data_IF_400317090418
#
_entry.id   IF_400317090418
#
_cell.length_a   1.000
_cell.length_b   1.000
_cell.length_c   1.000
_cell.angle_alpha   90.00
_cell.angle_beta   90.00
_cell.angle_gamma   90.00
#
_symmetry.space_group_name_H-M   'P 1'
#
loop_
_entity.id
_entity.type
_entity.pdbx_description
1 polymer ?
#
# COMPACT_ATOMS: atom_id res chain seq x y z
N UNK A 1 -39.21 -52.49 66.01
CA UNK A 1 -38.35 -51.11 66.38
C UNK A 1 -38.34 -49.71 66.09
N UNK A 2 -38.39 -49.30 67.18
CA UNK A 2 -37.92 -48.59 68.12
C UNK A 2 -36.63 -47.78 67.81
N UNK A 3 -36.58 -46.37 67.58
CA UNK A 3 -37.27 -45.46 68.23
C UNK A 3 -36.40 -43.70 68.02
N UNK A 4 -37.66 -43.17 67.85
CA UNK A 4 -38.03 -42.07 68.27
C UNK A 4 -37.05 -41.17 68.94
N UNK A 5 -37.19 -39.55 68.66
CA UNK A 5 -37.05 -38.56 69.72
C UNK A 5 -37.28 -36.97 68.89
N UNK A 6 -38.59 -37.18 69.09
CA UNK A 6 -39.25 -35.82 69.96
C UNK A 6 -38.21 -34.60 69.32
N UNK A 7 -39.09 -33.31 69.23
CA UNK A 7 -39.82 -32.69 69.92
C UNK A 7 -39.85 -31.71 68.93
N UNK A 8 -41.52 -31.66 68.93
CA UNK A 8 -43.13 -30.58 68.87
C UNK A 8 -42.45 -29.77 69.59
N UNK A 9 -43.43 -28.50 69.51
CA UNK A 9 -44.45 -28.44 68.91
C UNK A 9 -45.05 -26.66 69.44
N UNK A 10 -45.61 -26.00 68.40
CA UNK A 10 -46.70 -24.75 69.11
C UNK A 10 -45.65 -23.72 69.30
N UNK A 11 -45.91 -22.36 68.61
CA UNK A 11 -47.37 -21.91 68.44
C UNK A 11 -47.89 -20.32 69.19
N UNK A 12 -48.49 -19.40 68.43
CA UNK A 12 -48.62 -18.27 69.27
C UNK A 12 -48.33 -17.27 69.33
N UNK A 13 -48.08 -16.28 68.17
CA UNK A 13 -48.99 -14.81 68.55
C UNK A 13 -48.99 -14.10 69.36
N UNK A 14 -48.93 -12.48 68.97
CA UNK A 14 -49.21 -11.47 69.72
C UNK A 14 -47.96 -11.00 70.68
N UNK A 15 -47.86 -9.64 70.53
CA UNK A 15 -48.05 -8.54 71.64
C UNK A 15 -46.55 -7.73 71.87
N UNK A 16 -46.65 -6.56 71.50
CA UNK A 16 -46.34 -5.55 71.74
C UNK A 16 -46.22 -4.89 72.90
N UNK A 17 -44.94 -4.41 73.52
CA UNK A 17 -45.00 -3.96 74.90
C UNK A 17 -43.40 -3.26 75.20
N UNK A 18 -42.79 -2.05 74.61
CA UNK A 18 -43.05 -0.38 75.59
C UNK A 18 -42.15 -1.06 77.01
N UNK A 19 -41.08 0.30 76.59
CA UNK A 19 -40.69 0.98 77.40
C UNK A 19 -39.10 1.44 77.20
N UNK A 20 -38.41 2.32 77.01
CA UNK A 20 -38.93 3.52 77.58
C UNK A 20 -37.06 3.94 78.19
N UNK A 21 -36.26 5.49 77.44
CA UNK A 21 -34.85 5.26 77.77
C UNK A 21 -34.42 6.52 76.43
N UNK A 22 -34.61 7.29 76.92
CA UNK A 22 -33.80 8.84 76.93
C UNK A 22 -33.27 9.58 75.63
N UNK A 23 -33.50 10.97 75.20
CA UNK A 23 -32.99 12.14 74.94
C UNK A 23 -31.59 11.70 73.67
N UNK A 24 -31.75 11.72 72.39
CA UNK A 24 -30.72 13.09 71.97
C UNK A 24 -31.07 13.47 70.55
N UNK A 25 -30.90 14.47 70.13
CA UNK A 25 -31.17 15.06 68.55
C UNK A 25 -32.47 15.30 68.33
N UNK A 26 -33.41 16.11 68.89
CA UNK A 26 -34.61 16.88 68.49
C UNK A 26 -34.50 18.31 68.43
N UNK A 27 -33.04 18.85 67.89
CA UNK A 27 -33.20 20.46 67.76
C UNK A 27 -32.14 20.63 66.80
N UNK A 28 -32.23 20.61 65.46
CA UNK A 28 -31.44 21.00 64.28
C UNK A 28 -32.29 21.35 62.94
N UNK A 29 -33.66 21.87 62.88
CA UNK A 29 -34.38 22.36 62.02
C UNK A 29 -34.85 23.59 62.38
N UNK A 30 -34.36 24.63 61.83
CA UNK A 30 -34.88 26.30 61.43
C UNK A 30 -33.91 27.10 62.17
N UNK A 31 -33.16 26.88 61.63
CA UNK A 31 -32.04 28.23 61.99
C UNK A 31 -30.47 28.41 60.84
N UNK A 32 -30.47 28.37 59.61
CA UNK A 32 -29.58 28.55 58.55
C UNK A 32 -30.21 28.72 57.16
N UNK A 33 -30.86 29.89 57.11
CA UNK A 33 -31.74 29.82 55.72
C UNK A 33 -31.92 31.40 55.09
N UNK A 34 -30.74 32.43 56.02
CA UNK A 34 -29.96 33.71 55.51
C UNK A 34 -28.78 33.34 56.26
N UNK A 35 -28.39 33.71 54.99
CA UNK A 35 -26.62 34.64 54.70
C UNK A 35 -25.72 33.25 54.61
N UNK A 36 -25.50 33.17 53.25
CA UNK A 36 -24.03 32.81 52.84
C UNK A 36 -25.21 33.08 50.44
N UNK A 37 -25.03 34.43 50.74
CA UNK A 37 -25.24 35.32 49.40
C UNK A 37 -23.91 35.30 48.68
N UNK A 38 -22.76 34.75 48.86
CA UNK A 38 -21.07 35.66 49.05
C UNK A 38 -19.98 34.34 48.51
N UNK A 39 -20.87 33.35 48.19
CA UNK A 39 -19.37 32.80 47.17
C UNK A 39 -20.56 32.93 45.57
N UNK A 40 -19.50 33.98 45.33
CA UNK A 40 -19.52 33.96 43.37
C UNK A 40 -18.17 32.72 43.61
N UNK A 41 -18.54 32.01 43.45
CA UNK A 41 -17.30 31.02 42.69
C UNK A 41 -17.19 31.91 41.04
N UNK A 42 -16.29 32.26 40.98
CA UNK A 42 -16.23 32.38 39.56
C UNK A 42 -16.04 30.90 38.64
N UNK A 43 -16.96 30.65 38.51
CA UNK A 43 -17.19 29.53 37.49
C UNK A 43 -16.11 29.71 36.81
N UNK A 44 -14.99 28.93 36.35
CA UNK A 44 -13.98 29.34 35.44
C UNK A 44 -15.07 29.13 33.91
N UNK A 45 -15.29 30.23 33.20
CA UNK A 45 -15.94 30.46 32.48
C UNK A 45 -15.23 28.90 31.20
N UNK A 46 -16.04 28.31 30.97
CA UNK A 46 -15.17 27.09 30.05
C UNK A 46 -14.40 27.65 28.83
N UNK A 47 -12.71 27.70 29.38
CA UNK A 47 -11.94 27.81 27.97
C UNK A 47 -12.53 27.54 27.14
N UNK A 48 -12.97 28.38 26.17
CA UNK A 48 -13.43 27.98 24.85
C UNK A 48 -12.63 27.11 24.17
N UNK A 49 -13.38 25.71 23.86
CA UNK A 49 -12.32 24.86 23.39
C UNK A 49 -12.09 25.10 22.28
N UNK A 50 -11.00 24.47 21.73
CA UNK A 50 -10.87 24.95 20.54
C UNK A 50 -11.31 25.06 19.65
N UNK A 51 -12.20 26.04 18.53
CA UNK A 51 -13.05 26.05 17.65
C UNK A 51 -13.15 24.99 16.83
N UNK A 52 -14.25 24.21 16.69
CA UNK A 52 -14.55 23.03 15.90
C UNK A 52 -14.88 23.64 15.11
N UNK A 53 -13.91 23.13 13.75
CA UNK A 53 -14.69 23.97 12.15
C UNK A 53 -15.40 21.82 11.60
N UNK A 54 -16.56 22.09 11.06
CA UNK A 54 -16.96 21.29 10.45
C UNK A 54 -16.86 21.61 8.67
N UNK A 55 -16.17 20.90 8.03
CA UNK A 55 -16.49 20.87 6.81
C UNK A 55 -16.79 19.47 6.37
N UNK A 56 -17.76 19.88 5.00
CA UNK A 56 -18.50 19.03 3.90
C UNK A 56 -17.62 18.35 2.84
N UNK A 57 -17.66 17.80 2.33
CA UNK A 57 -16.81 17.24 1.06
C UNK A 57 -18.19 17.91 0.02
N UNK A 58 -17.75 17.55 -1.27
CA UNK A 58 -18.56 18.35 -2.42
C UNK A 58 -19.52 17.33 -2.69
N UNK A 59 -19.23 15.97 -2.46
CA UNK A 59 -20.27 14.90 -2.90
C UNK A 59 -20.95 14.48 -1.54
N UNK A 60 -21.06 15.27 -0.39
CA UNK A 60 -21.75 15.10 0.96
C UNK A 60 -21.39 13.96 1.36
N UNK A 61 -20.63 12.96 0.98
CA UNK A 61 -19.92 11.33 1.76
C UNK A 61 -19.71 12.19 2.92
N UNK A 62 -18.65 12.38 2.73
CA UNK A 62 -17.21 13.24 3.96
C UNK A 62 -17.87 14.41 4.35
N UNK A 63 -17.80 13.99 6.19
CA UNK A 63 -18.05 15.24 7.04
C UNK A 63 -16.80 15.24 8.21
N UNK A 64 -15.84 16.43 7.89
CA UNK A 64 -14.46 16.35 8.31
C UNK A 64 -14.74 17.35 9.57
N UNK A 65 -14.65 17.35 11.24
CA UNK A 65 -14.56 18.41 11.65
C UNK A 65 -12.86 18.07 12.59
N UNK A 66 -12.32 19.28 13.16
CA UNK A 66 -11.44 19.22 13.87
C UNK A 66 -11.10 21.20 14.08
N UNK A 67 -9.78 21.15 14.54
CA UNK A 67 -9.15 22.28 15.04
C UNK A 67 -9.12 23.20 13.46
N UNK A 68 -9.40 24.47 13.42
CA UNK A 68 -9.46 25.56 12.00
C UNK A 68 -7.97 25.34 11.28
N UNK A 69 -6.82 25.12 12.30
CA UNK A 69 -5.60 25.32 11.61
C UNK A 69 -4.99 23.87 12.35
N UNK A 70 -3.35 23.25 11.43
CA UNK A 70 -2.80 22.67 12.53
C UNK A 70 -1.80 23.84 12.84
N UNK A 71 -1.77 23.44 14.14
CA UNK A 71 -0.58 24.26 15.07
C UNK A 71 0.75 23.90 14.41
N UNK A 72 1.24 24.77 13.39
CA UNK A 72 2.83 24.35 13.73
C UNK A 72 3.43 24.54 14.66
N UNK A 73 3.78 23.35 15.40
CA UNK A 73 4.15 23.61 16.62
C UNK A 73 5.98 24.04 16.31
N UNK A 74 6.64 24.96 16.49
CA UNK A 74 7.94 24.98 16.20
C UNK A 74 8.48 23.39 17.29
N UNK A 75 9.09 22.52 16.60
CA UNK A 75 9.71 21.69 16.65
C UNK A 75 11.07 22.09 17.90
N UNK A 76 10.68 21.45 19.46
CA UNK A 76 11.51 21.57 20.62
C UNK A 76 13.50 21.49 19.91
N UNK A 77 14.29 21.92 20.35
CA UNK A 77 16.05 21.96 19.63
C UNK A 77 16.26 20.84 19.87
N UNK A 78 16.49 19.80 19.32
CA UNK A 78 17.45 18.46 19.50
C UNK A 78 16.26 17.15 19.14
N UNK A 79 14.79 17.34 18.53
CA UNK A 79 14.44 15.82 17.91
C UNK A 79 14.66 16.59 16.21
N UNK A 80 14.83 15.13 15.57
CA UNK A 80 14.95 14.97 13.75
C UNK A 80 13.91 15.40 13.67
N UNK A 81 13.69 16.66 12.84
CA UNK A 81 12.45 16.73 12.19
C UNK A 81 12.08 15.46 11.54
N UNK A 82 10.76 15.14 11.65
CA UNK A 82 10.27 14.29 11.06
C UNK A 82 9.71 14.90 9.78
N UNK A 83 10.30 15.16 8.85
CA UNK A 83 10.39 15.80 7.37
C UNK A 83 9.20 15.09 6.41
N UNK A 84 8.71 13.81 6.74
CA UNK A 84 7.50 13.67 5.75
C UNK A 84 6.11 13.72 6.23
N UNK A 85 5.84 14.19 7.58
CA UNK A 85 4.75 14.47 8.32
C UNK A 85 3.62 15.37 7.38
N UNK A 86 2.21 15.58 7.27
CA UNK A 86 1.72 16.05 6.68
C UNK A 86 0.80 16.46 7.25
N UNK A 87 0.59 18.01 7.53
CA UNK A 87 -0.69 18.99 8.54
C UNK A 87 -2.25 18.98 7.65
N UNK A 88 -2.38 18.34 8.59
CA UNK A 88 -4.38 18.26 8.00
C UNK A 88 -4.81 19.37 8.90
N UNK A 89 -5.91 20.48 8.21
CA UNK A 89 -6.86 20.88 8.13
C UNK A 89 -8.58 20.33 7.52
N UNK A 90 -9.23 20.74 8.69
CA UNK A 90 -10.72 19.73 7.34
C UNK A 90 -11.00 20.18 6.20
N UNK A 91 -10.54 21.38 5.70
CA UNK A 91 -11.17 21.98 4.49
C UNK A 91 -9.93 20.86 3.00
N UNK A 92 -8.59 20.86 3.40
CA UNK A 92 -7.53 20.09 3.00
C UNK A 92 -7.96 18.63 2.95
N UNK A 93 -8.25 18.25 4.00
CA UNK A 93 -8.59 16.69 4.25
C UNK A 93 -9.79 16.09 3.61
N UNK A 94 -11.02 16.98 3.34
CA UNK A 94 -12.10 17.20 2.48
C UNK A 94 -11.47 17.05 0.91
N UNK A 95 -11.20 17.92 0.59
CA UNK A 95 -10.60 17.73 -0.58
C UNK A 95 -9.65 16.45 -1.10
N UNK A 96 -9.31 15.95 -0.17
CA UNK A 96 -7.90 14.67 -0.28
C UNK A 96 -8.99 13.51 -0.59
N UNK A 97 -9.80 13.46 0.39
CA UNK A 97 -11.30 12.13 0.71
C UNK A 97 -11.73 12.60 -0.96
N UNK A 98 -12.02 13.77 -1.37
CA UNK A 98 -12.50 13.79 -2.66
C UNK A 98 -12.07 13.19 -3.28
N UNK A 99 -10.40 13.34 -3.99
CA UNK A 99 -9.73 13.11 -4.82
C UNK A 99 -9.22 11.54 -4.74
N UNK A 100 -9.24 11.04 -3.22
CA UNK A 100 -9.01 9.27 -3.20
C UNK A 100 -10.53 8.77 -3.71
N UNK A 101 -11.15 8.90 -3.51
CA UNK A 101 -12.63 9.06 -3.85
C UNK A 101 -12.52 8.69 -5.36
N UNK A 102 -12.48 9.85 -6.05
CA UNK A 102 -12.55 9.88 -7.60
C UNK A 102 -11.48 9.02 -8.24
N UNK A 103 -10.47 8.54 -7.65
CA UNK A 103 -9.34 7.48 -8.26
C UNK A 103 -9.66 6.26 -8.17
N UNK A 104 -10.24 5.98 -7.00
CA UNK A 104 -10.86 4.39 -6.69
C UNK A 104 -12.20 4.48 -7.47
N UNK A 105 -13.30 5.14 -7.83
CA UNK A 105 -14.01 4.73 -8.47
C UNK A 105 -13.62 5.23 -10.02
N UNK A 106 -12.64 5.86 -10.68
CA UNK A 106 -11.69 5.51 -11.75
C UNK A 106 -11.28 4.35 -11.74
N UNK A 107 -10.19 3.43 -10.85
CA UNK A 107 -9.77 2.24 -11.27
C UNK A 107 -10.76 1.41 -11.35
N UNK A 108 -11.77 1.42 -10.36
CA UNK A 108 -12.83 0.28 -10.56
C UNK A 108 -13.80 0.74 -11.58
N UNK A 109 -13.73 1.74 -12.54
CA UNK A 109 -14.85 2.28 -13.69
C UNK A 109 -16.03 2.03 -12.74
N UNK A 110 -16.20 2.61 -11.67
CA UNK A 110 -17.81 2.67 -11.08
C UNK A 110 -18.79 4.11 -10.80
N UNK A 111 -19.71 4.18 -11.27
CA UNK A 111 -20.29 5.29 -10.92
C UNK A 111 -20.36 6.03 -9.67
N UNK A 112 -20.08 6.96 -9.16
CA UNK A 112 -20.05 7.49 -7.96
C UNK A 112 -21.60 7.59 -6.62
N UNK A 113 -21.83 6.32 -6.44
CA UNK A 113 -23.14 5.85 -5.80
C UNK A 113 -23.53 5.68 -4.33
N UNK A 114 -22.37 6.56 -3.37
CA UNK A 114 -21.93 6.28 -2.25
C UNK A 114 -23.79 6.27 -1.70
N UNK A 115 -23.82 6.05 -0.69
CA UNK A 115 -24.86 5.48 0.41
C UNK A 115 -24.62 5.66 2.07
N UNK A 116 -23.46 4.87 2.64
CA UNK A 116 -23.18 5.59 3.72
C UNK A 116 -22.30 6.30 4.18
N UNK A 117 -22.33 7.40 4.96
CA UNK A 117 -21.49 8.51 5.64
C UNK A 117 -20.20 8.83 6.45
N UNK A 118 -19.06 9.29 5.72
CA UNK A 118 -18.27 9.21 5.99
C UNK A 118 -17.78 10.11 7.28
N UNK A 119 -17.74 10.14 8.80
CA UNK A 119 -17.33 11.23 9.81
C UNK A 119 -16.17 11.23 9.82
N UNK A 120 -14.72 12.21 10.16
CA UNK A 120 -13.96 12.22 10.30
C UNK A 120 -13.33 13.37 11.24
N UNK A 121 -12.75 12.68 12.23
CA UNK A 121 -12.42 13.69 13.40
C UNK A 121 -11.05 14.14 13.30
N UNK A 122 -10.45 14.82 13.20
CA UNK A 122 -9.12 15.26 12.90
C UNK A 122 -8.80 15.72 15.08
N UNK A 123 -7.71 15.41 15.14
CA UNK A 123 -7.29 15.59 16.52
C UNK A 123 -5.58 15.54 16.31
N UNK A 124 -5.22 16.18 17.99
CA UNK A 124 -3.64 16.31 17.91
C UNK A 124 -3.25 14.39 18.00
N UNK A 125 -1.67 14.39 17.94
CA UNK A 125 -1.43 12.79 17.81
C UNK A 125 -1.12 12.96 19.41
N UNK A 126 -1.74 11.28 20.28
CA UNK A 126 -1.15 10.92 21.18
C UNK A 126 0.01 10.13 21.38
N UNK A 127 0.08 9.51 20.45
CA UNK A 127 1.57 8.62 20.55
C UNK A 127 2.31 9.38 18.66
N UNK A 128 3.08 8.86 18.33
CA UNK A 128 4.21 8.96 17.42
C UNK A 128 3.94 8.69 15.97
N UNK A 129 3.72 7.40 16.35
CA UNK A 129 2.95 6.32 15.10
C UNK A 129 1.51 5.48 15.57
N UNK A 130 0.55 6.38 16.17
CA UNK A 130 -0.61 6.42 16.44
C UNK A 130 -1.91 5.86 14.94
N UNK A 131 -2.31 4.89 15.29
CA UNK A 131 -2.84 4.17 13.96
C UNK A 131 -5.02 5.25 14.00
N UNK A 132 -4.77 5.15 12.51
CA UNK A 132 -5.69 5.43 12.56
C UNK A 132 -6.79 4.27 12.44
N UNK A 133 -8.00 4.43 13.40
CA UNK A 133 -9.08 3.21 13.49
C UNK A 133 -9.80 3.57 12.63
N UNK A 134 -10.21 2.99 12.06
CA UNK A 134 -11.77 3.32 10.84
C UNK A 134 -13.15 2.00 12.10
N UNK A 135 -14.15 2.62 11.93
CA UNK A 135 -14.92 2.32 12.82
C UNK A 135 -16.18 2.29 11.77
N UNK A 136 -16.58 1.22 11.32
CA UNK A 136 -18.65 0.77 10.51
C UNK A 136 -19.60 0.86 12.21
N UNK A 137 -20.52 1.42 11.96
CA UNK A 137 -21.47 1.45 12.52
C UNK A 137 -22.96 1.00 11.28
N UNK A 138 -23.72 0.17 11.47
CA UNK A 138 -25.02 -0.03 11.05
C UNK A 138 -26.17 0.97 11.77
N UNK A 139 -27.01 1.45 11.14
CA UNK A 139 -27.77 2.36 11.77
C UNK A 139 -29.10 2.23 10.89
N UNK A 140 -30.41 2.42 11.73
CA UNK A 140 -32.10 2.45 10.94
C UNK A 140 -31.39 3.26 9.71
N UNK A 141 -30.54 3.93 9.39
CA UNK A 141 -30.01 4.82 8.31
C UNK A 141 -29.70 4.50 7.48
N UNK A 142 -29.39 3.43 7.65
CA UNK A 142 -27.88 2.30 7.24
C UNK A 142 -26.32 2.76 7.33
N UNK A 143 -25.52 2.23 6.67
CA UNK A 143 -23.99 2.40 7.32
C UNK A 143 -23.75 3.73 7.38
N UNK A 144 -22.70 3.67 8.64
CA UNK A 144 -22.60 5.04 8.64
C UNK A 144 -21.37 4.39 9.40
N UNK A 145 -19.77 5.36 9.02
CA UNK A 145 -18.20 4.92 9.25
C UNK A 145 -17.55 6.65 10.06
N UNK A 146 -16.59 5.96 10.96
CA UNK A 146 -15.90 7.04 11.78
C UNK A 146 -14.63 6.87 11.45
N UNK A 147 -13.63 7.86 11.52
CA UNK A 147 -12.00 7.85 11.25
C UNK A 147 -12.01 8.75 11.98
N UNK A 148 -10.86 8.40 13.13
CA UNK A 148 -10.15 9.42 14.04
C UNK A 148 -8.44 9.43 13.65
N UNK A 149 -8.34 10.68 12.96
CA UNK A 149 -7.14 11.38 12.38
C UNK A 149 -5.95 11.78 12.87
N UNK A 150 -4.95 11.88 13.58
CA UNK A 150 -4.02 12.84 14.16
C UNK A 150 -3.95 13.74 12.73
N UNK A 151 -4.03 15.29 13.02
CA UNK A 151 -4.13 16.44 12.65
C UNK A 151 -2.19 16.10 11.69
N UNK A 152 -1.46 15.79 12.21
CA UNK A 152 -0.28 15.51 11.58
C UNK A 152 0.22 14.03 10.89
N UNK A 153 0.03 13.52 10.16
CA UNK A 153 0.43 11.95 9.96
C UNK A 153 0.92 11.58 8.29
N UNK A 154 1.59 10.67 8.63
CA UNK A 154 2.09 10.46 6.89
C UNK A 154 1.27 10.38 5.86
N UNK A 155 1.63 10.74 4.93
CA UNK A 155 0.72 10.66 3.56
C UNK A 155 0.39 9.42 2.59
N UNK A 156 1.20 8.01 3.37
CA UNK A 156 1.18 7.18 2.93
C UNK A 156 -0.13 5.71 4.10
N UNK A 157 -0.01 6.42 5.44
CA UNK A 157 -0.83 6.07 6.16
C UNK A 157 -2.22 6.40 6.35
N UNK A 158 -2.37 7.86 6.08
CA UNK A 158 -3.79 8.39 5.34
C UNK A 158 -4.27 8.05 4.45
N UNK A 159 -3.99 7.85 2.88
CA UNK A 159 -4.32 7.42 2.11
C UNK A 159 -4.61 5.66 2.53
N UNK A 160 -4.09 4.37 3.12
CA UNK A 160 -4.57 3.18 3.22
C UNK A 160 -5.84 3.77 3.66
N UNK A 161 -5.67 4.48 4.99
CA UNK A 161 -6.73 4.45 6.02
C UNK A 161 -8.34 4.78 5.40
N UNK A 162 -8.37 6.04 4.32
CA UNK A 162 -9.38 6.58 3.47
C UNK A 162 -9.37 5.37 2.32
N UNK A 163 -8.46 4.62 1.82
CA UNK A 163 -8.66 3.65 0.67
C UNK A 163 -9.49 2.21 1.65
N UNK A 164 -9.58 2.21 2.71
CA UNK A 164 -10.01 0.93 3.91
C UNK A 164 -11.88 1.33 3.91
N UNK A 165 -11.64 2.98 4.54
CA UNK A 165 -12.90 3.49 4.51
C UNK A 165 -13.99 3.13 3.49
N UNK A 166 -13.19 3.63 2.19
CA UNK A 166 -14.12 3.69 0.91
C UNK A 166 -14.50 2.27 0.77
N UNK A 167 -13.19 1.64 0.63
CA UNK A 167 -13.28 0.10 0.07
C UNK A 167 -14.79 -0.36 1.03
N UNK A 168 -14.63 -0.59 2.34
CA UNK A 168 -15.57 -0.85 2.83
C UNK A 168 -17.18 -0.43 2.65
N UNK A 169 -16.64 0.81 2.57
CA UNK A 169 -18.03 1.83 2.06
C UNK A 169 -18.53 0.85 1.03
N UNK A 170 -18.09 1.11 -0.27
CA UNK A 170 -18.70 0.21 -1.36
C UNK A 170 -19.09 -0.83 -1.41
N UNK A 171 -18.44 -1.95 -0.62
CA UNK A 171 -18.73 -3.05 -0.36
C UNK A 171 -19.89 -3.48 0.43
N UNK A 172 -20.38 -2.42 1.59
CA UNK A 172 -21.65 -2.29 2.12
C UNK A 172 -22.44 -1.96 1.60
N UNK A 173 -22.64 -0.58 0.75
CA UNK A 173 -24.07 0.12 0.21
C UNK A 173 -24.94 -1.09 0.16
N UNK A 174 -25.42 -2.28 -0.09
CA UNK A 174 -26.47 -3.19 -0.52
C UNK A 174 -26.21 -4.50 1.56
N UNK A 175 -25.65 -3.88 1.83
CA UNK A 175 -25.40 -4.86 3.03
C UNK A 175 -26.11 -4.82 4.34
N UNK A 176 -26.73 -5.37 4.44
CA UNK A 176 -27.35 -5.23 5.88
C UNK A 176 -27.26 -5.39 7.24
N UNK A 177 -27.37 -5.58 8.03
CA UNK A 177 -26.46 -5.40 9.37
C UNK A 177 -25.12 -5.80 9.72
N UNK A 178 -24.66 -6.83 8.65
CA UNK A 178 -23.91 -7.77 8.92
C UNK A 178 -22.34 -6.76 8.05
N UNK A 179 -21.27 -6.34 8.35
CA UNK A 179 -20.36 -5.75 7.07
C UNK A 179 -19.87 -6.66 6.46
N UNK A 180 -20.01 -6.38 4.67
CA UNK A 180 -18.94 -7.24 4.21
C UNK A 180 -17.90 -7.58 4.13
N UNK A 181 -17.31 -9.07 4.08
CA UNK A 181 -15.72 -8.83 4.08
C UNK A 181 -14.59 -8.61 3.15
N UNK A 182 -13.80 -7.70 3.07
CA UNK A 182 -12.78 -7.94 1.95
C UNK A 182 -11.43 -8.48 2.75
N UNK A 183 -11.12 -9.16 1.36
CA UNK A 183 -9.39 -9.53 1.42
C UNK A 183 -8.59 -8.58 2.18
N UNK A 184 -7.57 -8.92 3.20
CA UNK A 184 -6.06 -8.09 3.64
C UNK A 184 -5.47 -7.38 3.28
N UNK A 185 -5.23 -7.65 1.74
CA UNK A 185 -4.44 -7.83 0.77
C UNK A 185 -4.91 -6.37 0.14
N UNK A 186 -6.54 -6.19 -0.17
CA UNK A 186 -7.22 -5.24 -0.91
C UNK A 186 -6.74 -3.87 -0.75
N UNK A 187 -6.79 -3.52 0.48
CA UNK A 187 -6.76 -1.59 0.62
C UNK A 187 -5.24 -1.68 0.44
N UNK A 188 -4.56 -2.39 1.04
CA UNK A 188 -2.82 -1.98 0.88
C UNK A 188 -2.63 -1.79 -0.39
N UNK A 189 -2.69 -2.68 -1.39
CA UNK A 189 -2.63 -2.87 -2.55
C UNK A 189 -2.70 -1.86 -3.76
N UNK A 190 -4.45 -1.64 -3.53
CA UNK A 190 -5.28 -0.58 -4.00
C UNK A 190 -4.45 1.09 -3.55
N UNK A 191 -4.00 1.29 -1.78
CA UNK A 191 -3.70 2.27 -1.82
C UNK A 191 -2.30 2.23 -2.45
N UNK A 192 -1.59 1.26 -2.57
CA UNK A 192 0.07 1.25 -3.05
C UNK A 192 -0.31 1.70 -4.95
N UNK A 193 -1.06 1.31 -5.37
CA UNK A 193 -1.29 1.27 -6.10
C UNK A 193 -1.88 2.73 -7.16
N UNK A 194 -2.83 3.26 -6.12
CA UNK A 194 -2.96 4.82 -5.92
C UNK A 194 -1.90 6.07 -5.89
N UNK A 195 -0.76 5.58 -4.72
CA UNK A 195 0.29 6.10 -4.24
C UNK A 195 1.01 6.35 -5.57
N UNK A 196 1.45 5.31 -6.45
CA UNK A 196 1.94 5.01 -7.76
C UNK A 196 1.30 6.08 -8.77
N UNK A 197 0.03 6.06 -9.20
CA UNK A 197 -0.70 6.28 -10.23
C UNK A 197 -0.75 7.41 -10.23
N UNK A 198 -1.60 8.42 -8.83
CA UNK A 198 -1.46 9.10 -8.53
C UNK A 198 -0.42 10.93 -7.93
N UNK A 199 0.80 9.87 -7.80
CA UNK A 199 2.17 10.42 -7.09
C UNK A 199 1.46 11.92 -6.02
N UNK A 200 2.36 12.64 -6.30
CA UNK A 200 2.13 13.78 -5.45
C UNK A 200 0.39 14.44 -5.63
N UNK A 201 -0.14 13.80 -6.50
CA UNK A 201 -1.11 14.98 -6.21
C UNK A 201 -2.33 14.74 -5.84
N UNK A 202 -2.26 13.51 -4.78
CA UNK A 202 -3.08 13.41 -4.08
C UNK A 202 -3.06 14.39 -2.46
N UNK A 203 -2.01 14.57 -2.17
CA UNK A 203 -1.15 15.65 -1.14
C UNK A 203 -1.54 16.93 -2.16
N UNK A 204 -2.11 18.26 -1.41
CA UNK A 204 -2.34 19.43 -1.83
C UNK A 204 -1.25 19.84 -0.41
N UNK A 205 0.06 20.22 -1.20
CA UNK A 205 1.17 20.74 -0.70
C UNK A 205 0.59 22.14 -0.63
N UNK A 206 0.92 22.96 0.86
CA UNK A 206 0.58 24.04 0.80
C UNK A 206 1.85 25.00 -0.18
N UNK A 207 1.78 25.69 -0.86
CA UNK A 207 2.80 26.27 -1.67
C UNK A 207 3.32 27.56 -0.61
N UNK A 208 3.58 27.50 0.25
CA UNK A 208 4.55 28.88 0.73
C UNK A 208 5.41 28.45 0.36
N UNK A 209 5.78 29.39 -1.18
CA UNK A 209 7.65 29.12 -1.79
C UNK A 209 8.27 29.94 -0.44
N UNK A 210 8.91 28.90 0.76
CA UNK A 210 10.11 28.89 1.13
C UNK A 210 11.24 29.17 0.05
N UNK A 211 11.53 30.71 0.14
CA UNK A 211 12.19 31.55 -0.86
C UNK A 211 13.70 30.64 -0.78
N UNK A 212 13.74 29.42 -1.26
CA UNK A 212 15.19 28.73 -1.54
C UNK A 212 15.32 30.12 -3.20
N UNK A 213 16.56 30.71 -2.94
CA UNK A 213 17.48 31.79 -3.02
C UNK A 213 17.72 30.98 -4.78
N UNK A 214 17.82 30.80 -5.94
CA UNK A 214 18.09 31.18 -7.15
C UNK A 214 17.34 29.35 -7.64
N UNK A 215 16.14 29.52 -7.99
CA UNK A 215 15.71 28.81 -9.30
C UNK A 215 14.03 29.37 -9.64
N UNK A 216 14.31 29.87 -10.65
CA UNK A 216 13.02 30.09 -12.06
C UNK A 216 12.56 29.36 -12.18
N UNK A 217 11.24 28.66 -11.27
CA UNK A 217 10.32 27.00 -11.65
C UNK A 217 9.22 27.73 -12.23
N UNK A 218 9.20 27.92 -13.25
CA UNK A 218 7.66 28.46 -14.25
C UNK A 218 6.70 27.75 -13.72
N UNK A 219 5.48 27.81 -13.28
CA UNK A 219 4.34 27.05 -13.16
C UNK A 219 3.78 26.54 -14.24
N UNK A 220 4.36 25.38 -14.89
CA UNK A 220 3.90 24.54 -15.65
C UNK A 220 2.71 24.01 -15.04
N UNK A 221 1.43 24.55 -15.98
CA UNK A 221 -0.33 24.06 -15.52
C UNK A 221 -0.18 22.87 -16.02
N UNK A 222 -0.88 21.93 -15.10
CA UNK A 222 -1.22 20.59 -15.32
C UNK A 222 -2.09 20.17 -15.66
N UNK A 223 -1.57 19.96 -17.27
CA UNK A 223 -2.36 19.59 -18.49
C UNK A 223 -2.90 18.52 -17.70
N UNK A 224 -3.96 17.93 -17.78
CA UNK A 224 -5.13 16.48 -17.58
C UNK A 224 -4.52 15.66 -18.57
N UNK A 225 -3.55 15.16 -18.35
CA UNK A 225 -2.88 13.94 -19.56
C UNK A 225 -3.58 12.55 -19.72
N UNK A 226 -4.22 12.06 -20.44
CA UNK A 226 -4.84 11.04 -19.98
C UNK A 226 -3.61 9.94 -20.06
N UNK A 227 -3.45 9.40 -19.37
CA UNK A 227 -2.53 8.80 -18.39
C UNK A 227 -2.20 7.25 -18.93
N UNK A 228 -1.87 6.93 -20.18
CA UNK A 228 -1.31 5.62 -20.63
C UNK A 228 -0.17 5.07 -19.76
N UNK A 229 -0.34 4.23 -18.73
CA UNK A 229 0.18 3.41 -17.78
C UNK A 229 0.75 2.24 -18.60
N UNK A 230 1.39 2.72 -19.35
CA UNK A 230 2.81 1.41 -20.25
C UNK A 230 3.26 0.17 -18.48
N UNK A 231 2.49 -0.72 -19.00
CA UNK A 231 3.18 -1.79 -17.83
C UNK A 231 4.36 -2.12 -17.25
N UNK A 232 5.27 -1.54 -18.02
CA UNK A 232 6.75 -1.37 -17.85
C UNK A 232 7.02 -0.10 -16.76
N UNK A 233 6.44 0.41 -16.47
CA UNK A 233 6.65 1.43 -15.45
C UNK A 233 6.05 0.60 -13.77
N UNK A 234 5.01 0.12 -13.75
CA UNK A 234 4.93 -0.25 -12.22
C UNK A 234 5.93 -1.62 -12.13
N UNK A 235 6.10 -2.07 -13.05
CA UNK A 235 6.58 -3.49 -12.30
C UNK A 235 8.08 -3.37 -12.65
N UNK A 236 8.58 -2.22 -12.99
CA UNK A 236 9.44 -1.45 -12.64
C UNK A 236 10.17 -1.23 -10.67
N UNK A 237 8.97 -0.64 -10.58
CA UNK A 237 8.73 0.41 -9.12
C UNK A 237 8.44 -0.87 -7.92
N UNK A 238 7.86 -2.22 -8.70
CA UNK A 238 7.52 -3.18 -8.02
C UNK A 238 8.90 -3.72 -7.54
N UNK A 239 9.64 -4.60 -8.44
CA UNK A 239 10.77 -4.94 -8.83
C UNK A 239 11.99 -3.97 -7.94
N UNK A 240 12.34 -2.95 -8.12
CA UNK A 240 13.17 -1.88 -7.66
C UNK A 240 12.67 -2.14 -5.53
N UNK A 241 11.40 -2.06 -4.79
CA UNK A 241 11.00 -2.19 -3.80
C UNK A 241 11.38 -3.83 -3.07
N UNK A 242 11.22 -4.62 -4.02
CA UNK A 242 10.95 -6.16 -3.57
C UNK A 242 12.69 -6.51 -3.60
N UNK A 243 13.58 -6.14 -4.54
CA UNK A 243 15.10 -6.01 -4.71
C UNK A 243 15.01 -7.56 -4.85
N UNK A 244 15.97 -7.66 -3.99
CA UNK A 244 16.32 -9.44 -4.19
C UNK A 244 15.17 -10.82 -3.59
N UNK A 245 13.85 -10.16 -2.75
CA UNK A 245 13.13 -11.15 -2.01
C UNK A 245 12.21 -11.09 -3.54
N UNK A 246 11.21 -12.14 -3.02
CA UNK A 246 10.02 -12.72 -3.87
C UNK A 246 9.15 -11.85 -3.43
N UNK A 247 7.96 -11.62 -4.12
CA UNK A 247 5.98 -11.38 -3.72
C UNK A 247 6.27 -12.95 -2.65
N UNK A 248 5.55 -12.29 -1.97
CA UNK A 248 4.36 -13.45 -0.70
C UNK A 248 3.67 -14.14 -1.66
N UNK A 249 3.49 -15.38 -1.02
CA UNK A 249 2.50 -16.41 -1.82
C UNK A 249 0.90 -16.15 -1.45
N UNK A 250 -0.02 -16.98 -2.19
CA UNK A 250 -1.14 -16.51 -1.78
C UNK A 250 -1.87 -16.58 -0.93
N UNK A 251 -1.30 -17.61 0.01
CA UNK A 251 -1.63 -17.96 1.41
C UNK A 251 -1.07 -16.76 2.27
N UNK A 252 -0.12 -16.28 1.96
CA UNK A 252 0.38 -15.54 3.27
C UNK A 252 -0.15 -14.08 2.79
N UNK A 253 -0.21 -13.73 1.41
CA UNK A 253 -1.15 -12.89 1.30
C UNK A 253 -2.86 -12.48 2.05
N UNK A 254 -3.64 -13.77 1.88
CA UNK A 254 -4.38 -13.93 2.67
C UNK A 254 -4.25 -13.50 4.54
N UNK A 255 -3.32 -14.60 4.95
CA UNK A 255 -2.84 -14.69 6.67
C UNK A 255 -2.01 -14.04 6.94
N UNK A 256 -1.83 -12.31 6.68
CA UNK A 256 -0.52 -11.47 7.45
C UNK A 256 -0.11 -11.69 8.45
N UNK A 257 1.28 -11.39 8.86
CA UNK A 257 1.80 -11.56 10.38
C UNK A 257 1.46 -10.30 10.93
N UNK A 258 1.43 -10.18 12.01
CA UNK A 258 1.59 -8.69 12.96
C UNK A 258 2.63 -8.06 12.45
N UNK A 259 4.28 -8.54 12.23
CA UNK A 259 5.39 -8.04 11.83
C UNK A 259 5.20 -7.74 10.34
N UNK A 260 4.40 -8.49 9.52
CA UNK A 260 4.65 -7.85 7.84
C UNK A 260 3.28 -6.79 8.12
N UNK A 261 2.33 -6.94 8.62
CA UNK A 261 1.46 -5.24 8.90
C UNK A 261 1.84 -4.24 9.15
N UNK A 262 3.07 -4.34 10.20
CA UNK A 262 3.45 -3.29 10.86
C UNK A 262 4.67 -2.86 10.12
N UNK A 263 5.34 -3.59 8.71
CA UNK A 263 5.99 -2.92 7.93
C UNK A 263 6.01 -1.43 7.72
N UNK A 264 7.10 -0.86 7.22
CA UNK A 264 6.83 0.62 6.84
C UNK A 264 6.06 0.28 5.49
N UNK A 265 5.74 1.97 5.09
CA UNK A 265 4.95 1.97 3.68
C UNK A 265 5.94 1.22 2.92
N UNK A 266 5.51 0.89 1.78
CA UNK A 266 6.83 0.09 0.60
C UNK A 266 7.45 -1.23 1.14
N UNK A 267 6.91 -1.86 2.46
CA UNK A 267 7.20 -3.22 2.67
C UNK A 267 6.81 -4.34 1.47
N UNK A 268 7.31 -5.06 2.20
CA UNK A 268 6.89 -6.74 1.56
C UNK A 268 5.63 -6.85 1.07
N UNK A 269 5.01 -6.97 2.51
CA UNK A 269 3.76 -6.90 2.10
C UNK A 269 2.66 -5.79 1.28
N UNK A 270 2.89 -4.87 1.46
CA UNK A 270 2.36 -3.45 0.80
C UNK A 270 2.80 -3.79 -0.66
N UNK A 271 3.82 -4.35 -0.59
CA UNK A 271 4.33 -4.30 -1.98
C UNK A 271 3.77 -6.06 -3.00
N UNK A 272 3.86 -6.52 -2.73
CA UNK A 272 3.09 -7.81 -2.50
C UNK A 272 1.70 -7.88 -2.83
N UNK A 273 0.89 -7.39 -2.22
CA UNK A 273 -0.89 -6.86 -2.05
C UNK A 273 -0.70 -5.73 -3.81
N UNK A 274 0.00 -4.68 -3.25
CA UNK A 274 0.06 -3.84 -4.67
C UNK A 274 0.32 -4.56 -6.40
N UNK A 275 0.95 -5.77 -5.97
CA UNK A 275 1.80 -6.69 -7.30
C UNK A 275 0.10 -7.30 -7.59
N UNK A 276 -0.21 -7.77 -6.41
CA UNK A 276 -1.54 -8.72 -6.74
C UNK A 276 -2.34 -7.57 -7.17
N UNK A 277 -2.84 -6.97 -6.75
CA UNK A 277 -4.02 -5.80 -6.70
C UNK A 277 -3.75 -5.65 -8.55
N UNK A 278 -2.85 -5.14 -8.76
CA UNK A 278 -2.55 -4.40 -10.50
C UNK A 278 -2.67 -5.74 -11.39
N UNK A 279 -2.47 -6.65 -10.65
CA UNK A 279 -1.93 -8.44 -12.01
C UNK A 279 -3.95 -8.48 -12.20
N UNK A 280 -4.50 -8.34 -10.84
CA UNK A 280 -6.20 -8.06 -11.18
C UNK A 280 -6.61 -7.53 -11.61
N UNK A 281 -6.55 -6.32 -11.68
CA UNK A 281 -6.75 -4.90 -12.64
C UNK A 281 -6.87 -5.57 -14.02
N UNK A 282 -5.83 -5.56 -14.43
CA UNK A 282 -5.05 -5.89 -15.84
C UNK A 282 -5.60 -6.93 -16.18
N UNK A 283 -6.33 -8.36 -15.61
CA UNK A 283 -7.62 -9.26 -16.57
C UNK A 283 -8.30 -8.81 -17.38
N UNK A 284 -8.21 -9.38 -18.45
CA UNK A 284 -9.33 -8.69 -19.49
C UNK A 284 -10.80 -8.91 -18.22
N UNK A 285 -11.42 -7.19 -18.23
CA UNK A 285 -12.38 -7.37 -17.36
C UNK A 285 -12.16 -6.75 -15.73
N UNK A 286 -10.93 -7.16 -15.64
CA UNK A 286 -10.42 -6.96 -14.20
C UNK A 286 -11.00 -5.71 -13.38
N UNK A 287 -11.02 -4.40 -13.76
CA UNK A 287 -11.75 -3.62 -13.13
C UNK A 287 -13.29 -3.63 -12.55
N UNK A 288 -14.59 -4.41 -13.65
CA UNK A 288 -15.74 -4.82 -13.46
C UNK A 288 -15.81 -5.88 -12.69
N UNK A 289 -14.74 -7.03 -12.71
CA UNK A 289 -14.87 -8.14 -11.72
C UNK A 289 -14.83 -7.96 -10.15
N UNK A 290 -13.04 -6.66 -10.00
CA UNK A 290 -13.14 -5.96 -8.60
C UNK A 290 -14.12 -5.15 -8.26
N UNK A 291 -15.12 -4.23 -9.41
CA UNK A 291 -16.24 -4.11 -8.85
C UNK A 291 -17.34 -4.93 -8.56
N UNK A 292 -17.75 -5.94 -8.92
CA UNK A 292 -18.86 -6.95 -9.08
C UNK A 292 -18.75 -7.68 -7.85
N UNK A 293 -17.07 -7.66 -7.24
CA UNK A 293 -16.77 -8.19 -6.05
C UNK A 293 -17.59 -7.46 -5.19
N UNK A 294 -17.17 -6.01 -5.03
CA UNK A 294 -17.35 -5.11 -4.08
C UNK A 294 -18.51 -5.09 -3.28
N UNK A 295 -19.19 -4.56 -4.93
CA UNK A 295 -20.96 -4.11 -4.83
C UNK A 295 -21.60 -5.35 -4.99
N UNK A 296 -21.48 -6.51 -5.35
CA UNK A 296 -22.73 -7.33 -5.95
C UNK A 296 -22.22 -8.79 -4.70
N UNK A 297 -21.07 -8.99 -4.67
CA UNK A 297 -21.17 -10.65 -4.23
C UNK A 297 -20.22 -10.43 -2.42
N UNK A 298 -19.14 -8.94 -2.23
CA UNK A 298 -18.62 -9.38 -0.72
C UNK A 298 -19.97 -9.52 0.35
N UNK A 299 -20.83 -8.78 0.39
CA UNK A 299 -22.03 -8.83 1.50
C UNK A 299 -23.35 -10.02 1.23
N UNK A 300 -22.81 -10.50 -0.38
CA UNK A 300 -24.24 -11.92 -0.45
C UNK A 300 -23.90 -12.98 0.47
N UNK A 301 -22.21 -13.23 0.68
CA UNK A 301 -21.54 -14.49 0.58
C UNK A 301 -20.93 -14.16 2.42
N UNK A 302 -21.44 -15.44 3.49
CA UNK A 302 -20.70 -14.90 4.58
C UNK A 302 -18.55 -15.45 4.38
N UNK A 303 -18.31 -15.30 3.59
CA UNK A 303 -16.86 -15.32 3.46
C UNK A 303 -16.66 -14.48 1.96
N UNK A 304 -15.23 -13.35 1.96
CA UNK A 304 -14.74 -12.61 1.08
C UNK A 304 -14.55 -13.76 -0.22
N UNK A 305 -14.10 -15.00 0.03
CA UNK A 305 -13.44 -15.75 -0.75
C UNK A 305 -14.76 -16.49 -2.14
N UNK A 306 -15.91 -16.70 -1.59
CA UNK A 306 -16.96 -17.43 -2.17
C UNK A 306 -17.44 -15.81 -2.96
N UNK A 307 -17.65 -14.77 -2.66
CA UNK A 307 -18.00 -13.55 -3.30
C UNK A 307 -16.88 -13.24 -4.08
N UNK A 308 -15.28 -13.56 -4.33
CA UNK A 308 -14.24 -13.41 -5.03
C UNK A 308 -14.45 -14.10 -6.61
N UNK A 309 -14.68 -15.64 -5.83
CA UNK A 309 -14.29 -16.30 -6.79
C UNK A 309 -15.75 -15.83 -7.79
N UNK A 310 -17.58 -15.75 -7.36
CA UNK A 310 -18.68 -15.01 -8.24
C UNK A 310 -18.33 -14.39 -9.10
N UNK A 311 -16.98 -12.95 -8.67
CA UNK A 311 -16.95 -11.76 -9.71
C UNK A 311 -15.87 -12.24 -10.35
N UNK A 312 -14.98 -13.15 -10.45
CA UNK A 312 -13.60 -13.41 -10.81
C UNK A 312 -14.05 -14.74 -11.77
N UNK A 313 -15.56 -15.85 -11.55
CA UNK A 313 -15.53 -16.80 -12.43
C UNK A 313 -15.17 -16.95 -14.11
N UNK A 314 -15.07 -15.42 -14.74
CA UNK A 314 -14.89 -15.98 -16.12
C UNK A 314 -13.28 -16.15 -15.94
N UNK A 315 -12.46 -15.92 -14.93
CA UNK A 315 -10.75 -16.33 -14.84
C UNK A 315 -10.43 -17.42 -13.86
N UNK A 316 -10.77 -17.57 -12.86
CA UNK A 316 -10.81 -18.39 -11.30
C UNK A 316 -11.91 -19.53 -11.18
N UNK A 317 -12.05 -20.56 -11.47
CA UNK A 317 -12.89 -21.34 -11.08
C UNK A 317 -12.43 -21.58 -9.48
N UNK A 318 -11.80 -21.91 -9.08
CA UNK A 318 -11.03 -21.97 -7.74
C UNK A 318 -10.40 -21.20 -7.09
N UNK A 319 -10.30 -21.51 -5.94
CA UNK A 319 -9.13 -20.94 -4.60
C UNK A 319 -7.52 -21.04 -5.77
N UNK A 320 -7.55 -22.33 -5.98
CA UNK A 320 -6.39 -23.31 -6.60
C UNK A 320 -5.65 -22.55 -8.20
N UNK A 321 -7.16 -21.99 -8.92
CA UNK A 321 -6.47 -21.55 -9.72
C UNK A 321 -6.01 -19.77 -9.67
N UNK A 322 -6.70 -19.65 -8.70
CA UNK A 322 -5.67 -18.50 -8.35
C UNK A 322 -4.46 -18.39 -7.76
N UNK A 323 -4.21 -19.34 -7.02
CA UNK A 323 -2.64 -19.47 -6.63
C UNK A 323 -1.97 -19.75 -7.53
N UNK A 324 -2.25 -20.90 -8.98
CA UNK A 324 -1.39 -20.93 -9.94
C UNK A 324 -1.36 -19.87 -10.60
N UNK A 325 -2.12 -19.09 -11.04
CA UNK A 325 -1.97 -17.55 -11.52
C UNK A 325 -1.25 -16.83 -10.87
N UNK A 326 -1.49 -16.62 -9.73
CA UNK A 326 -0.78 -15.73 -8.77
C UNK A 326 0.86 -16.63 -9.08
N UNK A 327 1.43 -17.55 -8.61
CA UNK A 327 2.62 -18.02 -8.84
C UNK A 327 3.09 -17.86 -10.54
N UNK A 328 2.55 -18.07 -11.63
CA UNK A 328 2.77 -17.60 -12.63
C UNK A 328 2.80 -15.95 -12.74
N UNK A 329 2.04 -14.93 -12.29
CA UNK A 329 2.48 -13.74 -12.16
C UNK A 329 4.30 -13.22 -11.51
N UNK A 330 4.16 -14.22 -10.34
CA UNK A 330 5.46 -14.04 -9.31
C UNK A 330 6.67 -14.20 -10.44
N UNK A 331 6.43 -15.70 -11.33
CA UNK A 331 7.56 -16.28 -12.00
C UNK A 331 7.75 -15.23 -12.95
N UNK A 332 6.80 -14.32 -13.65
CA UNK A 332 6.67 -13.57 -14.83
C UNK A 332 7.59 -12.03 -14.24
N UNK A 333 7.12 -11.84 -12.59
CA UNK A 333 7.89 -10.83 -12.53
C UNK A 333 9.38 -10.98 -12.48
N UNK A 334 9.72 -11.89 -12.07
CA UNK A 334 11.20 -12.60 -11.30
C UNK A 334 11.84 -12.89 -12.87
N UNK A 335 11.16 -12.74 -14.00
CA UNK A 335 11.91 -13.12 -15.35
C UNK A 335 12.04 -14.19 -15.80
N UNK A 336 11.60 -15.31 -14.54
CA UNK A 336 11.51 -16.99 -14.95
C UNK A 336 10.17 -17.33 -15.38
N UNK A 337 9.86 -16.39 -16.50
CA UNK A 337 8.88 -16.57 -17.62
C UNK A 337 9.57 -18.11 -17.97
N UNK A 338 8.70 -19.16 -18.70
CA UNK A 338 9.53 -20.08 -19.18
C UNK A 338 9.28 -19.46 -20.64
N UNK A 339 7.69 -18.71 -20.73
CA UNK A 339 7.62 -18.12 -22.04
C UNK A 339 8.92 -17.36 -23.01
N UNK A 340 10.06 -16.62 -22.18
CA UNK A 340 10.48 -15.82 -22.35
C UNK A 340 12.31 -15.94 -21.95
N UNK A 341 12.15 -17.20 -21.81
CA UNK A 341 13.57 -17.82 -21.12
C UNK A 341 13.93 -18.72 -22.42
N UNK A 342 14.56 -19.15 -23.28
CA UNK A 342 15.41 -20.21 -24.32
C UNK A 342 15.05 -21.12 -23.61
N UNK A 343 15.26 -22.08 -24.52
CA UNK A 343 15.49 -23.68 -24.05
C UNK A 343 16.89 -24.00 -23.72
N UNK A 344 17.08 -25.00 -23.31
CA UNK A 344 18.72 -25.07 -23.54
C UNK A 344 19.21 -25.41 -24.78
N UNK A 345 18.21 -25.96 -25.31
CA UNK A 345 19.28 -25.92 -26.71
C UNK A 345 19.41 -24.98 -27.66
N UNK A 346 18.22 -23.76 -27.33
CA UNK A 346 18.10 -22.21 -28.03
C UNK A 346 18.91 -21.60 -27.47
N UNK A 347 19.61 -21.83 -25.73
CA UNK A 347 19.89 -20.77 -24.86
C UNK A 347 21.77 -20.93 -25.36
N UNK A 348 21.90 -22.92 -25.77
CA UNK A 348 23.15 -22.92 -26.40
C UNK A 348 23.33 -23.04 -27.54
N UNK A 349 22.58 -22.85 -28.42
CA UNK A 349 22.99 -22.21 -29.98
C UNK A 349 22.70 -20.93 -29.67
N UNK A 350 21.90 -19.76 -28.85
CA UNK A 350 22.34 -18.55 -29.38
C UNK A 350 23.86 -18.13 -28.59
N UNK A 351 24.31 -18.53 -27.69
CA UNK A 351 25.64 -18.87 -27.25
C UNK A 351 26.95 -18.91 -27.89
N UNK A 352 26.38 -20.14 -28.92
CA UNK A 352 27.69 -20.33 -29.88
C UNK A 352 27.49 -19.19 -31.24
N UNK A 353 26.22 -18.74 -31.45
CA UNK A 353 26.52 -17.41 -32.48
C UNK A 353 26.83 -16.14 -31.80
N UNK A 354 27.04 -15.57 -30.55
CA UNK A 354 27.42 -14.94 -29.96
C UNK A 354 28.97 -14.89 -29.52
N UNK A 355 29.72 -16.28 -29.97
CA UNK A 355 30.73 -16.58 -30.07
C UNK A 355 31.66 -16.93 -31.22
N UNK A 356 30.68 -16.15 -31.86
CA UNK A 356 31.49 -16.22 -33.82
C UNK A 356 31.24 -14.50 -33.98
N UNK A 357 31.90 -14.04 -34.61
CA UNK A 357 32.08 -13.09 -35.34
C UNK A 357 31.49 -12.72 -37.10
N UNK A 358 30.63 -12.17 -37.76
CA UNK A 358 30.86 -12.23 -39.37
C UNK A 358 31.32 -10.89 -39.75
N UNK A 359 32.30 -11.45 -40.52
CA UNK A 359 33.34 -10.62 -40.89
C UNK A 359 33.47 -10.69 -42.28
N UNK A 360 33.64 -9.55 -43.23
CA UNK A 360 33.98 -9.64 -44.53
C UNK A 360 34.97 -9.90 -44.85
N UNK A 361 35.96 -10.89 -45.68
CA UNK A 361 36.64 -11.31 -46.12
C UNK A 361 36.93 -10.55 -47.80
N UNK A 362 37.87 -9.70 -48.04
CA UNK A 362 38.08 -9.66 -49.18
C UNK A 362 39.66 -10.57 -49.68
N UNK A 363 39.22 -11.34 -51.00
CA UNK A 363 40.32 -11.74 -51.19
C UNK A 363 40.90 -10.55 -52.72
N UNK A 364 41.64 -9.98 -52.42
CA UNK A 364 42.36 -9.20 -53.61
C UNK A 364 41.56 -7.60 -53.78
N UNK A 365 42.12 -6.81 -54.11
CA UNK A 365 41.90 -5.80 -54.77
C UNK A 365 40.23 -5.28 -55.42
N UNK A 366 40.11 -6.51 -56.43
CA UNK A 366 39.06 -6.59 -57.20
C UNK A 366 38.03 -7.14 -56.72
N UNK A 367 38.05 -8.09 -55.93
CA UNK A 367 36.85 -9.13 -55.38
C UNK A 367 35.47 -8.71 -54.68
N UNK A 368 34.54 -8.95 -54.79
CA UNK A 368 33.41 -9.06 -53.99
C UNK A 368 33.72 -9.05 -52.35
N UNK A 369 33.58 -8.83 -51.20
CA UNK A 369 33.78 -9.40 -49.82
C UNK A 369 32.86 -10.39 -50.07
N UNK A 370 33.15 -11.71 -49.04
CA UNK A 370 32.65 -12.22 -48.91
C UNK A 370 32.61 -12.37 -47.35
N UNK A 371 30.83 -12.84 -46.78
CA UNK A 371 31.26 -12.75 -45.12
C UNK A 371 31.36 -14.18 -44.66
N UNK A 372 32.08 -14.32 -43.96
CA UNK A 372 32.48 -15.55 -43.16
C UNK A 372 32.75 -15.40 -41.78
N UNK A 373 32.07 -16.27 -41.06
CA UNK A 373 32.01 -16.60 -39.55
C UNK A 373 33.14 -17.04 -38.85
N UNK A 374 33.75 -15.72 -37.96
CA UNK A 374 34.96 -16.06 -37.40
C UNK A 374 34.72 -16.51 -36.04
N UNK A 375 35.30 -17.59 -35.63
CA UNK A 375 35.51 -17.68 -34.06
C UNK A 375 35.93 -16.73 -33.04
N UNK A 376 35.65 -16.40 -32.51
CA UNK A 376 36.40 -15.47 -31.43
C UNK A 376 37.56 -15.92 -30.93
N UNK A 377 38.36 -16.74 -30.78
CA UNK A 377 39.53 -17.35 -30.05
C UNK A 377 40.76 -16.79 -31.99
N UNK A 378 40.15 -17.17 -33.01
CA UNK A 378 40.91 -16.54 -34.29
C UNK A 378 41.25 -15.05 -34.53
N UNK A 379 40.40 -14.11 -33.89
CA UNK A 379 40.13 -13.52 -33.73
C UNK A 379 41.37 -13.10 -32.77
N UNK A 380 40.92 -13.48 -31.67
CA UNK A 380 42.02 -13.16 -30.39
C UNK A 380 43.58 -13.42 -30.70
N UNK A 381 43.53 -14.68 -31.59
CA UNK A 381 45.21 -14.94 -32.01
C UNK A 381 45.75 -14.41 -32.94
N UNK A 382 44.58 -13.73 -34.19
CA UNK A 382 45.74 -13.43 -35.57
C UNK A 382 45.45 -12.11 -35.56
N UNK A 383 44.43 -11.16 -35.17
CA UNK A 383 44.41 -9.90 -35.37
C UNK A 383 44.63 -9.23 -34.70
N UNK A 384 45.24 -7.37 -35.27
CA UNK A 384 45.25 -6.38 -34.57
C UNK A 384 44.97 -5.99 -33.35
N UNK A 385 45.40 -5.65 -32.43
CA UNK A 385 44.36 -5.52 -30.79
C UNK A 385 43.47 -4.32 -31.28
N UNK A 386 43.87 -2.70 -31.91
CA UNK A 386 42.98 -2.03 -32.00
C UNK A 386 41.34 -2.88 -32.65
N UNK A 387 41.27 -3.32 -33.58
CA UNK A 387 40.24 -4.39 -34.10
C UNK A 387 39.65 -5.16 -33.40
N UNK A 388 40.18 -6.36 -32.79
CA UNK A 388 39.56 -6.79 -31.68
C UNK A 388 39.03 -5.90 -30.18
N UNK A 389 39.83 -5.21 -29.91
CA UNK A 389 38.91 -4.33 -29.08
C UNK A 389 37.82 -4.37 -29.13
N UNK A 390 37.17 -3.86 -30.54
CA UNK A 390 36.07 -3.04 -30.69
C UNK A 390 34.71 -4.14 -30.86
N UNK A 391 35.64 -5.52 -31.74
CA UNK A 391 34.40 -6.60 -31.77
C UNK A 391 34.16 -7.31 -30.27
N UNK A 392 35.47 -7.19 -29.36
CA UNK A 392 35.10 -7.91 -27.76
C UNK A 392 34.27 -7.40 -27.32
N UNK A 393 34.10 -5.53 -27.14
CA UNK A 393 32.87 -5.11 -26.49
C UNK A 393 31.98 -5.37 -27.06
N UNK A 394 31.52 -5.24 -27.89
CA UNK A 394 30.78 -5.18 -28.64
C UNK A 394 30.01 -6.96 -28.45
N UNK A 395 30.91 -8.09 -28.21
CA UNK A 395 30.15 -9.45 -27.43
C UNK A 395 29.85 -9.29 -26.21
N UNK A 396 30.73 -8.33 -25.75
CA UNK A 396 30.43 -7.93 -24.18
C UNK A 396 29.43 -7.69 -23.65
N UNK A 397 28.32 -7.00 -24.01
CA UNK A 397 27.39 -6.23 -24.68
C UNK A 397 26.42 -6.96 -25.03
N UNK A 398 26.61 -7.77 -25.98
CA UNK A 398 25.70 -8.47 -26.55
C UNK A 398 25.55 -10.10 -25.65
N UNK A 399 26.56 -10.65 -24.58
CA UNK A 399 26.84 -11.55 -23.57
C UNK A 399 25.95 -11.32 -22.39
N UNK A 400 25.49 -9.69 -22.30
CA UNK A 400 24.96 -9.29 -21.30
C UNK A 400 23.15 -9.14 -21.52
N UNK A 401 23.30 -8.91 -22.87
CA UNK A 401 21.77 -8.66 -23.16
C UNK A 401 21.42 -10.03 -23.51
N UNK A 402 21.70 -11.47 -23.32
CA UNK A 402 21.76 -12.77 -23.43
C UNK A 402 21.30 -13.21 -22.40
N UNK A 403 22.15 -12.83 -21.33
CA UNK A 403 22.10 -13.27 -19.98
C UNK A 403 20.56 -13.28 -19.48
N UNK A 404 19.78 -12.32 -20.08
CA UNK A 404 18.61 -11.93 -19.66
C UNK A 404 17.61 -12.98 -19.90
N UNK A 405 18.18 -13.53 -21.13
CA UNK A 405 16.64 -14.95 -21.44
C UNK A 405 17.23 -16.42 -21.51
N UNK A 406 18.75 -16.39 -21.30
CA UNK A 406 19.45 -17.57 -20.73
C UNK A 406 19.08 -19.06 -19.72
N UNK A 407 19.02 -19.90 -20.47
CA UNK A 407 18.35 -21.18 -19.20
C UNK A 407 19.11 -21.19 -18.05
N UNK A 408 18.98 -21.57 -17.15
CA UNK A 408 19.84 -21.34 -15.64
C UNK A 408 20.84 -22.06 -15.73
N UNK A 409 21.16 -23.28 -16.57
CA UNK A 409 22.50 -23.93 -16.08
C UNK A 409 23.08 -23.51 -17.05
N UNK A 410 23.06 -22.18 -18.20
CA UNK A 410 24.15 -21.64 -19.34
C UNK A 410 24.03 -20.15 -18.48
N UNK A 411 23.48 -19.65 -17.26
CA UNK A 411 24.15 -17.91 -17.11
C UNK A 411 25.34 -18.08 -16.54
N UNK A 412 25.89 -18.95 -15.60
CA UNK A 412 27.28 -18.47 -15.06
C UNK A 412 28.45 -18.90 -16.33
N UNK A 413 27.68 -19.85 -17.27
CA UNK A 413 28.83 -19.96 -18.08
C UNK A 413 28.60 -18.28 -19.39
N UNK A 414 27.96 -18.17 -19.53
CA UNK A 414 27.83 -16.66 -20.01
C UNK A 414 28.11 -15.53 -19.37
N UNK A 415 28.14 -15.61 -17.92
CA UNK A 415 29.16 -14.85 -17.18
C UNK A 415 30.39 -14.57 -17.31
N UNK A 416 31.07 -16.29 -17.35
CA UNK A 416 32.57 -16.73 -17.32
C UNK A 416 33.27 -16.25 -18.48
N UNK A 417 32.37 -16.10 -19.35
CA UNK A 417 32.61 -16.00 -20.75
C UNK A 417 33.10 -14.32 -20.73
N UNK A 418 31.80 -13.28 -20.56
CA UNK A 418 31.98 -12.21 -19.93
C UNK A 418 33.20 -11.61 -19.27
N UNK A 419 33.42 -11.92 -18.31
CA UNK A 419 34.86 -11.96 -17.06
C UNK A 419 35.68 -11.95 -17.83
N UNK A 420 36.26 -13.00 -18.86
CA UNK A 420 37.45 -13.23 -19.04
C UNK A 420 37.62 -12.75 -20.72
N UNK A 421 36.46 -11.59 -21.28
CA UNK A 421 36.67 -10.90 -22.25
C UNK A 421 37.26 -9.62 -21.52
N UNK A 422 36.42 -8.98 -20.73
CA UNK A 422 36.41 -8.21 -19.84
C UNK A 422 38.13 -8.13 -19.25
N UNK A 423 38.66 -9.27 -18.42
CA UNK A 423 39.86 -9.36 -18.19
C UNK A 423 40.96 -9.32 -19.05
N UNK A 424 40.57 -9.71 -20.42
CA UNK A 424 41.72 -9.68 -21.57
C UNK A 424 41.63 -8.56 -21.99
N UNK A 425 40.68 -7.49 -22.50
CA UNK A 425 41.03 -6.11 -22.34
C UNK A 425 41.53 -5.50 -21.72
N UNK A 426 41.44 -5.79 -20.17
CA UNK A 426 41.80 -4.77 -18.82
C UNK A 426 43.58 -4.93 -18.99
N UNK A 427 43.51 -6.44 -18.81
CA UNK A 427 45.12 -6.38 -19.34
C UNK A 427 45.61 -6.13 -20.24
N UNK A 428 44.98 -6.28 -21.58
CA UNK A 428 46.04 -5.62 -22.63
C UNK A 428 46.15 -4.38 -22.62
N UNK A 429 45.33 -3.44 -22.23
CA UNK A 429 45.20 -2.09 -22.00
C UNK A 429 46.21 -1.54 -20.92
N UNK A 430 46.63 -2.34 -19.88
CA UNK A 430 47.58 -1.98 -18.87
C UNK A 430 49.01 -2.48 -19.55
N UNK A 431 48.91 -3.23 -20.37
CA UNK A 431 50.69 -3.95 -20.61
C UNK A 431 50.69 -3.24 -21.96
N UNK A 432 49.84 -2.34 -23.15
CA UNK A 432 49.71 -1.45 -23.93
C UNK A 432 50.05 0.39 -23.30
N UNK A 433 49.77 0.17 -22.28
CA UNK A 433 50.15 1.49 -21.46
C UNK A 433 51.28 2.01 -21.03
N UNK A 434 52.11 1.15 -20.94
CA UNK A 434 53.57 0.60 -19.91
C UNK A 434 54.61 1.03 -21.44
N UNK A 435 54.27 1.30 -22.07
CA UNK A 435 55.53 1.63 -23.36
C UNK A 435 54.99 2.73 -23.98
N UNK A 436 54.64 4.03 -23.13
CA UNK A 436 54.69 5.53 -23.55
C UNK A 436 56.00 6.41 -22.67
#
# INVERSE_FOLDING_TARGET
MVDTQNRTAQQSEKGIQTAAGDNYLGRLFHALMVGVCAWLVALPTPAAGPRQFITQSQSGQFSVQGPAAARNKIAPPGEPARTNLLALDPPRLTVMCERVKHAILGELQAPDEWRGRIFINLHQPQAPDEPVLVHAQYTLQGWAYWMDVPNEIEPPRLLLALVEVILQEIANRHANERPAEIPPWLAPGMAAHLRTSLGFQFVLQDNTPALSFGSFATVEHAERTVRVERWAEPLRIIRLRLGERLPLAFDELNWPTDAQLEEPPGGLYETSSYFFVISLLRLKGGPACLRGFLEDQAWRHLNWHTGFLQAFKPHFQTLRDVDKWWALQIATLTGRDPSKTYTLKESWQKLEEILVAPVRIRHGATNAAQNADVPLQTIIGDWPYARQRAILRQKIVQLQALRLRLCRELVNLADDYRKTLEQYIHRREQTAGGDR
#
